data_IF_656234519577
#
_entry.id   IF_656234519577
#
_cell.length_a   1.000
_cell.length_b   1.000
_cell.length_c   1.000
_cell.angle_alpha   90.00
_cell.angle_beta   90.00
_cell.angle_gamma   90.00
#
_symmetry.space_group_name_H-M   'P 1'
#
loop_
_entity.id
_entity.type
_entity.pdbx_description
1 polymer ?
#
# COMPACT_ATOMS: atom_id res chain seq x y z
N UNK A 1 -37.23 -9.26 0.01
CA UNK A 1 -36.08 -8.76 -1.49
C UNK A 1 -35.32 -6.96 -1.13
N UNK A 2 -34.13 -6.87 -1.70
CA UNK A 2 -33.72 -5.84 -1.08
C UNK A 2 -33.74 -4.75 -2.75
N UNK A 3 -34.07 -4.88 -3.66
CA UNK A 3 -33.86 -4.27 -4.88
C UNK A 3 -34.27 -5.56 -5.89
N UNK A 4 -34.96 -5.09 -6.98
CA UNK A 4 -35.68 -5.88 -8.32
C UNK A 4 -34.20 -5.88 -9.16
N UNK A 5 -33.47 -5.11 -9.54
CA UNK A 5 -32.28 -5.08 -10.70
C UNK A 5 -31.45 -3.65 -9.63
N UNK A 6 -30.13 -4.30 -10.07
CA UNK A 6 -28.78 -3.71 -9.82
C UNK A 6 -28.04 -3.78 -10.52
N UNK A 7 -27.03 -2.77 -11.45
CA UNK A 7 -26.11 -2.24 -12.23
C UNK A 7 -24.88 -1.99 -11.56
N UNK A 8 -23.84 -2.09 -12.18
CA UNK A 8 -23.03 -1.32 -11.64
C UNK A 8 -21.38 -1.76 -12.51
N UNK A 9 -20.60 -0.73 -12.07
CA UNK A 9 -18.98 -0.98 -13.06
C UNK A 9 -18.15 -1.83 -12.54
N UNK A 10 -18.74 -2.87 -11.42
CA UNK A 10 -17.58 -3.39 -9.98
C UNK A 10 -16.66 -2.20 -9.50
N UNK A 11 -15.59 -2.86 -9.17
CA UNK A 11 -14.96 -1.88 -8.28
C UNK A 11 -13.94 -1.54 -9.04
N UNK A 12 -12.56 -0.50 -8.67
CA UNK A 12 -11.79 -0.06 -9.38
C UNK A 12 -10.38 -0.91 -8.22
N UNK A 13 -9.49 -1.53 -9.17
CA UNK A 13 -7.99 -1.60 -8.65
C UNK A 13 -7.10 -0.68 -8.49
N UNK A 14 -6.41 -0.66 -7.42
CA UNK A 14 -5.11 0.20 -7.39
C UNK A 14 -4.29 0.13 -8.23
N UNK A 15 -3.12 1.42 -8.76
CA UNK A 15 -2.15 1.08 -9.55
C UNK A 15 -1.27 -0.18 -9.70
N UNK A 16 -0.59 -0.78 -9.93
CA UNK A 16 0.68 -1.40 -10.41
C UNK A 16 1.37 -0.80 -9.23
N UNK A 17 2.65 -1.39 -8.58
CA UNK A 17 3.63 -0.73 -8.07
C UNK A 17 4.83 -0.72 -9.33
N UNK A 18 5.21 0.51 -8.67
CA UNK A 18 6.63 0.92 -9.72
C UNK A 18 7.63 0.50 -9.21
N UNK A 19 8.51 -0.02 -9.73
CA UNK A 19 10.21 0.11 -8.60
C UNK A 19 10.59 1.24 -8.38
N UNK A 20 11.04 1.29 -7.07
CA UNK A 20 11.99 2.36 -6.44
C UNK A 20 13.23 2.29 -6.47
N UNK A 21 13.58 1.37 -7.04
CA UNK A 21 15.19 0.78 -7.11
C UNK A 21 15.81 0.56 -5.91
N UNK A 22 14.61 -0.13 -4.54
CA UNK A 22 15.41 -0.30 -3.35
C UNK A 22 15.85 -1.43 -2.80
N UNK A 23 17.30 -1.40 -2.47
CA UNK A 23 17.94 -2.83 -2.40
C UNK A 23 18.17 -2.58 -0.54
N UNK A 24 18.34 -3.97 -0.35
CA UNK A 24 18.21 -4.15 1.15
C UNK A 24 19.91 -5.02 1.77
N UNK A 25 19.75 -5.26 2.58
CA UNK A 25 20.88 -5.95 3.00
C UNK A 25 20.19 -7.11 4.37
N UNK A 26 20.32 -8.11 4.20
CA UNK A 26 19.72 -8.86 5.01
C UNK A 26 21.52 -9.93 5.88
N UNK A 27 21.71 -10.15 6.70
CA UNK A 27 22.65 -10.36 7.58
C UNK A 27 23.71 -10.00 7.01
N UNK A 28 24.04 -9.07 6.77
CA UNK A 28 25.46 -8.27 5.93
C UNK A 28 25.04 -8.13 4.16
N UNK A 29 24.55 -9.65 3.63
CA UNK A 29 24.28 -9.47 2.54
C UNK A 29 23.15 -9.16 1.53
N UNK A 30 24.11 -7.97 0.65
CA UNK A 30 23.03 -7.55 -0.29
C UNK A 30 21.81 -9.17 -0.91
N UNK A 31 20.29 -8.27 -0.71
CA UNK A 31 19.47 -9.40 -1.56
C UNK A 31 18.82 -8.08 -2.73
N UNK A 32 18.56 -8.89 -3.60
CA UNK A 32 17.91 -8.57 -5.18
C UNK A 32 16.44 -8.46 -4.10
N UNK A 33 15.49 -7.58 -4.76
CA UNK A 33 13.91 -7.65 -4.28
C UNK A 33 12.75 -8.15 -5.58
N UNK A 34 12.25 -8.84 -5.59
CA UNK A 34 11.49 -8.47 -6.59
C UNK A 34 10.42 -7.64 -6.11
N UNK A 35 9.28 -6.99 -7.43
CA UNK A 35 8.30 -6.00 -7.26
C UNK A 35 7.43 -6.10 -5.72
N UNK A 36 7.31 -7.13 -5.04
CA UNK A 36 6.03 -7.23 -4.31
C UNK A 36 6.71 -7.30 -2.64
N UNK A 37 8.56 -7.63 -2.93
CA UNK A 37 9.19 -7.32 -1.56
C UNK A 37 9.83 -5.91 -1.30
N UNK A 38 10.15 -5.12 -2.83
CA UNK A 38 10.36 -4.15 -2.82
C UNK A 38 9.21 -3.24 -2.54
N UNK A 39 7.61 -3.69 -2.35
CA UNK A 39 6.39 -2.99 -2.41
C UNK A 39 6.66 -3.21 -0.87
N UNK A 40 6.68 -4.42 -0.04
CA UNK A 40 6.87 -4.54 1.01
C UNK A 40 7.58 -3.72 1.76
N UNK A 41 9.03 -3.77 1.53
CA UNK A 41 10.38 -2.76 2.04
C UNK A 41 9.92 -1.51 1.92
N UNK A 42 9.11 -0.73 0.83
CA UNK A 42 9.06 0.42 0.74
C UNK A 42 7.73 1.10 1.46
N UNK A 43 6.84 -0.10 1.78
CA UNK A 43 5.33 0.72 2.35
C UNK A 43 6.06 0.51 4.35
N UNK A 44 7.17 -0.45 4.53
CA UNK A 44 7.92 -0.27 5.66
C UNK A 44 8.31 0.86 6.32
N UNK A 45 9.40 1.50 5.00
CA UNK A 45 9.84 2.62 5.34
C UNK A 45 9.21 4.15 5.30
N UNK A 46 8.05 3.79 4.54
CA UNK A 46 7.23 5.46 5.03
C UNK A 46 6.70 5.26 6.68
N UNK A 47 7.09 4.56 7.03
CA UNK A 47 6.80 4.02 8.61
C UNK A 47 8.16 4.05 9.68
N UNK A 48 8.93 4.98 8.86
CA UNK A 48 10.34 4.73 9.68
C UNK A 48 10.30 6.21 11.13
N UNK A 49 9.58 7.04 10.87
CA UNK A 49 9.15 7.97 11.15
C UNK A 49 7.83 8.44 12.42
N UNK A 50 7.34 6.82 12.65
CA UNK A 50 6.10 6.71 13.03
C UNK A 50 6.72 5.96 14.54
N UNK A 51 5.66 5.65 15.80
CA UNK A 51 5.58 5.09 16.66
C UNK A 51 5.49 3.70 16.18
N UNK A 52 4.34 3.34 15.81
CA UNK A 52 4.70 1.96 14.62
C UNK A 52 5.82 1.20 13.95
N UNK A 53 6.60 2.21 13.84
CA UNK A 53 8.18 1.14 13.40
C UNK A 53 9.08 1.26 14.65
N UNK A 54 8.56 1.51 15.77
CA UNK A 54 9.34 0.98 17.27
C UNK A 54 8.55 0.03 17.76
N UNK A 55 7.45 -0.48 17.62
CA UNK A 55 6.42 -1.60 18.24
C UNK A 55 7.07 -2.65 17.55
N UNK A 56 7.34 -3.61 18.67
CA UNK A 56 8.05 -4.83 18.65
C UNK A 56 7.11 -6.18 17.61
N UNK A 57 5.68 -5.82 18.40
CA UNK A 57 5.42 -6.93 17.62
C UNK A 57 4.24 -6.50 16.01
N UNK A 58 4.48 -5.25 16.23
CA UNK A 58 4.47 -4.59 14.31
C UNK A 58 5.73 -5.05 13.76
N UNK A 59 6.71 -4.64 14.29
CA UNK A 59 8.00 -5.32 13.93
C UNK A 59 7.94 -7.00 13.21
N UNK A 60 7.89 -7.75 14.30
CA UNK A 60 7.69 -8.94 14.07
C UNK A 60 6.64 -9.74 13.26
N UNK A 61 5.77 -8.93 13.25
CA UNK A 61 4.59 -9.45 12.20
C UNK A 61 5.19 -8.79 10.41
N UNK A 62 5.52 -7.97 10.61
CA UNK A 62 6.16 -7.66 9.42
C UNK A 62 7.34 -8.63 8.64
N UNK A 63 8.45 -8.70 9.46
CA UNK A 63 9.16 -9.46 9.68
C UNK A 63 8.81 -11.14 9.25
N UNK A 64 8.01 -11.57 9.82
CA UNK A 64 7.61 -12.90 9.52
C UNK A 64 6.93 -13.10 7.94
N UNK A 65 5.80 -11.68 8.39
CA UNK A 65 5.35 -11.80 6.72
C UNK A 65 6.20 -12.10 5.40
N UNK A 66 7.34 -10.77 5.50
CA UNK A 66 8.41 -10.55 4.60
C UNK A 66 9.17 -11.72 4.67
N UNK A 67 9.50 -12.53 5.37
CA UNK A 67 10.50 -13.57 5.20
C UNK A 67 9.46 -14.59 4.41
N UNK A 68 8.61 -14.79 4.60
CA UNK A 68 8.01 -16.05 3.53
C UNK A 68 7.72 -15.65 2.22
N UNK A 69 7.99 -14.26 1.37
CA UNK A 69 8.09 -14.39 0.81
C UNK A 69 9.54 -14.12 -0.04
N UNK A 70 10.52 -14.66 0.62
CA UNK A 70 11.60 -14.86 0.74
C UNK A 70 12.21 -16.20 0.14
N UNK A 71 13.53 -16.61 -0.21
CA UNK A 71 13.69 -18.04 -0.53
C UNK A 71 13.82 -18.26 0.97
N UNK A 72 14.64 -19.95 0.52
CA UNK A 72 15.09 -21.05 2.05
C UNK A 72 15.90 -20.14 2.46
N UNK A 73 16.81 -20.01 2.34
CA UNK A 73 18.22 -19.09 2.99
C UNK A 73 17.89 -17.84 3.98
N UNK A 74 16.53 -17.17 3.57
CA UNK A 74 16.29 -15.91 4.54
C UNK A 74 14.83 -15.93 5.25
N UNK A 75 14.07 -17.66 5.10
CA UNK A 75 13.23 -17.76 5.96
C UNK A 75 13.18 -17.66 7.39
N UNK A 76 14.32 -17.63 7.66
CA UNK A 76 14.61 -17.77 9.55
C UNK A 76 15.41 -15.97 9.62
N UNK A 77 14.72 -15.21 9.55
CA UNK A 77 15.61 -13.64 9.80
C UNK A 77 14.77 -13.15 10.86
N UNK A 78 15.25 -12.20 11.38
CA UNK A 78 15.13 -10.97 12.66
C UNK A 78 14.72 -9.92 11.88
N UNK A 79 14.28 -9.00 12.66
CA UNK A 79 14.02 -7.70 12.47
C UNK A 79 15.45 -7.07 12.46
N UNK A 80 16.17 -6.95 13.29
CA UNK A 80 17.51 -6.54 13.54
C UNK A 80 18.16 -7.42 12.20
N UNK A 81 18.17 -7.97 11.29
CA UNK A 81 18.93 -8.86 10.26
C UNK A 81 19.21 -8.02 8.92
N UNK A 82 17.57 -7.00 9.16
CA UNK A 82 17.43 -6.58 7.36
C UNK A 82 17.70 -5.53 7.91
N UNK A 83 18.23 -4.66 6.94
CA UNK A 83 19.43 -3.12 6.82
C UNK A 83 18.22 -2.38 5.69
N UNK A 84 17.46 -1.99 6.16
CA UNK A 84 16.66 -0.50 5.66
C UNK A 84 17.00 0.57 5.44
N UNK A 85 18.39 0.87 5.43
CA UNK A 85 18.81 2.26 5.24
C UNK A 85 18.84 2.83 4.23
N UNK A 86 18.70 1.60 2.63
CA UNK A 86 18.80 1.98 1.38
C UNK A 86 16.62 2.18 1.15
N UNK A 87 16.10 1.86 1.40
CA UNK A 87 14.59 2.07 1.26
C UNK A 87 14.15 3.42 2.09
N UNK A 88 15.32 3.55 3.56
CA UNK A 88 15.18 4.96 4.31
C UNK A 88 14.84 6.06 3.36
N UNK A 89 16.48 5.99 2.87
CA UNK A 89 16.49 7.22 1.97
C UNK A 89 16.13 7.45 0.46
N UNK A 90 15.52 6.67 0.17
CA UNK A 90 14.48 6.80 -0.91
C UNK A 90 13.14 7.23 -0.43
N UNK A 91 12.58 6.92 0.80
CA UNK A 91 11.50 7.49 1.20
C UNK A 91 12.01 9.15 1.65
N UNK A 92 12.57 9.35 2.14
CA UNK A 92 13.42 10.79 2.62
C UNK A 92 13.58 11.27 1.34
N UNK A 93 14.40 11.60 0.43
CA UNK A 93 14.47 11.75 -0.55
C UNK A 93 12.89 12.45 -1.52
N UNK A 94 12.04 10.95 -1.65
CA UNK A 94 10.64 11.64 -2.14
C UNK A 94 9.56 12.70 -0.97
N UNK A 95 10.15 12.49 0.34
CA UNK A 95 9.83 13.73 0.94
C UNK A 95 10.09 14.80 0.72
N UNK A 96 11.92 15.35 0.92
CA UNK A 96 12.02 16.57 0.63
C UNK A 96 12.20 17.13 -0.70
N UNK A 97 11.43 15.96 -1.45
CA UNK A 97 11.21 16.27 -3.28
C UNK A 97 9.75 17.32 -3.08
N UNK A 98 8.56 16.30 -2.14
CA UNK A 98 7.57 17.30 -2.30
C UNK A 98 7.45 18.56 -0.87
N UNK A 99 8.58 18.58 0.15
CA UNK A 99 8.70 19.81 0.59
C UNK A 99 9.01 20.99 -0.48
N UNK A 100 10.41 20.36 -1.68
CA UNK A 100 10.47 21.85 -2.13
C UNK A 100 9.62 22.29 -3.24
N UNK A 101 8.88 21.35 -3.50
CA UNK A 101 7.53 21.55 -4.84
C UNK A 101 7.62 23.12 -4.05
N UNK A 102 7.44 23.88 -5.84
CA UNK A 102 6.18 25.26 -5.41
C UNK A 102 4.58 24.75 -5.62
N UNK A 103 4.37 26.19 -4.99
CA UNK A 103 3.04 26.22 -4.78
C UNK A 103 1.97 26.34 -5.87
N UNK A 104 2.79 26.49 -7.24
CA UNK A 104 2.31 26.37 -8.76
C UNK A 104 1.98 25.01 -9.20
N UNK A 105 3.57 24.07 -8.87
CA UNK A 105 3.41 22.81 -8.79
C UNK A 105 2.55 21.88 -8.13
N UNK A 106 2.07 21.92 -6.87
CA UNK A 106 1.34 21.80 -6.19
C UNK A 106 0.13 21.56 -6.56
N UNK A 107 -0.27 23.09 -6.88
CA UNK A 107 -1.35 22.98 -7.61
C UNK A 107 -2.10 22.21 -8.78
N UNK A 108 -0.93 22.44 -9.61
CA UNK A 108 -0.86 21.85 -10.85
C UNK A 108 -1.47 19.89 -10.77
N UNK A 109 -0.62 19.70 -9.75
CA UNK A 109 -0.75 17.57 -8.94
C UNK A 109 -2.40 17.76 -8.26
N UNK A 110 -2.42 18.98 -7.57
CA UNK A 110 -4.23 18.38 -7.56
C UNK A 110 -5.17 18.46 -8.21
N UNK A 111 -4.55 19.55 -8.85
CA UNK A 111 -5.99 19.71 -10.66
C UNK A 111 -5.69 18.17 -10.56
N UNK A 112 -5.11 17.65 -11.47
CA UNK A 112 -5.10 16.72 -12.00
C UNK A 112 -5.29 16.21 -10.89
N UNK A 113 -5.39 14.98 -10.06
CA UNK A 113 -5.82 14.59 -9.16
C UNK A 113 -7.18 14.90 -9.22
N UNK A 114 -7.83 15.82 -9.06
CA UNK A 114 -9.21 15.93 -8.68
C UNK A 114 -9.97 15.61 -10.04
N UNK A 115 -9.13 15.95 -11.35
CA UNK A 115 -9.63 15.42 -12.76
C UNK A 115 -9.98 13.78 -13.04
N UNK A 116 -8.96 13.66 -12.08
CA UNK A 116 -8.88 11.78 -12.46
C UNK A 116 -9.75 11.26 -11.33
N UNK A 117 -10.33 11.79 -10.09
CA UNK A 117 -11.09 11.55 -9.20
C UNK A 117 -12.26 11.64 -9.47
N UNK A 118 -12.80 12.45 -10.25
CA UNK A 118 -13.90 12.59 -10.83
C UNK A 118 -14.18 11.88 -11.79
N UNK A 119 -13.62 11.94 -12.69
CA UNK A 119 -13.78 10.79 -14.06
C UNK A 119 -13.97 9.14 -13.47
N UNK A 120 -13.15 8.91 -12.21
CA UNK A 120 -13.27 7.48 -11.72
C UNK A 120 -14.62 7.63 -10.99
N UNK A 121 -15.05 8.46 -10.09
CA UNK A 121 -16.58 8.60 -9.32
C UNK A 121 -17.45 8.39 -10.28
N UNK A 122 -17.64 9.04 -11.70
CA UNK A 122 -18.57 9.05 -12.71
C UNK A 122 -18.65 7.89 -13.13
N UNK A 123 -17.14 6.84 -13.31
CA UNK A 123 -17.51 5.18 -13.73
C UNK A 123 -17.67 4.44 -12.55
N UNK A 124 -17.02 4.56 -11.63
CA UNK A 124 -17.46 3.54 -10.35
C UNK A 124 -18.12 3.62 -9.47
N UNK A 125 -18.50 5.09 -8.96
CA UNK A 125 -19.17 5.63 -7.91
C UNK A 125 -20.87 5.42 -7.81
N UNK A 126 -20.84 5.34 -9.12
CA UNK A 126 -22.46 5.42 -8.75
C UNK A 126 -23.15 4.01 -10.04
N UNK A 127 -23.91 3.19 -9.20
CA UNK A 127 -24.95 2.27 -9.33
C UNK A 127 -26.55 2.55 -9.58
N UNK A 128 -27.24 1.82 -10.32
CA UNK A 128 -28.40 1.76 -10.97
C UNK A 128 -29.20 0.96 -9.88
N UNK A 129 -29.85 1.44 -9.52
CA UNK A 129 -30.74 0.18 -9.01
C UNK A 129 -32.39 0.49 -8.74
N UNK A 130 -32.85 -0.23 -8.76
CA UNK A 130 -34.21 0.13 -9.39
C UNK A 130 -34.88 1.36 -10.36
N UNK A 131 -33.42 1.09 -11.51
CA UNK A 131 -33.74 2.40 -12.06
C UNK A 131 -33.40 3.46 -11.63
N UNK A 132 -33.43 3.99 -10.54
CA UNK A 132 -32.54 4.92 -10.14
C UNK A 132 -30.86 5.14 -9.73
N UNK A 133 -30.02 5.87 -10.71
CA UNK A 133 -28.91 5.88 -9.42
C UNK A 133 -28.77 6.41 -8.29
N UNK A 134 -27.57 5.52 -8.07
CA UNK A 134 -27.55 6.07 -6.63
C UNK A 134 -26.02 5.51 -6.52
N UNK A 135 -25.50 6.63 -5.56
CA UNK A 135 -23.82 6.99 -5.09
C UNK A 135 -23.27 5.49 -4.26
N UNK A 136 -22.32 4.94 -4.58
CA UNK A 136 -21.45 3.40 -4.26
C UNK A 136 -20.61 3.89 -3.37
N UNK A 137 -20.83 3.91 -1.44
CA UNK A 137 -19.64 4.58 -0.79
C UNK A 137 -18.49 4.33 -1.27
N UNK A 138 -17.40 2.76 -1.04
CA UNK A 138 -16.46 2.60 -1.43
C UNK A 138 -16.46 1.88 -2.97
N UNK A 139 -15.85 2.42 -3.78
CA UNK A 139 -15.84 1.52 -5.27
C UNK A 139 -14.25 1.40 -5.48
N UNK A 140 -13.17 1.49 -4.32
CA UNK A 140 -12.08 1.40 -4.82
C UNK A 140 -11.85 -0.18 -3.92
N UNK A 141 -10.68 -0.52 -4.34
CA UNK A 141 -10.13 -1.86 -3.73
C UNK A 141 -9.11 -1.17 -2.42
N UNK A 142 -8.79 -1.63 -1.45
CA UNK A 142 -7.97 -1.00 -0.77
C UNK A 142 -6.48 -1.74 -1.28
N UNK A 143 -5.53 -0.97 -1.10
CA UNK A 143 -4.16 -0.89 -1.32
C UNK A 143 -3.50 -1.59 -0.62
N UNK A 144 -2.47 -2.70 -1.26
CA UNK A 144 -1.91 -3.39 -0.17
C UNK A 144 -0.69 -2.75 0.30
N UNK A 145 -0.35 -3.07 1.85
CA UNK A 145 0.26 -2.43 2.95
C UNK A 145 0.12 -3.00 4.15
N UNK A 146 0.73 -2.43 5.07
CA UNK A 146 1.19 -3.19 6.24
C UNK A 146 -0.71 -2.80 7.37
N UNK A 147 -0.71 -3.52 7.88
CA UNK A 147 -2.38 -3.77 9.09
C UNK A 147 -1.40 -2.77 10.43
N UNK A 148 -2.34 -1.87 10.24
CA UNK A 148 -2.14 -0.66 11.27
C UNK A 148 -2.75 -1.36 12.49
N UNK A 149 -3.79 -1.66 12.70
CA UNK A 149 -4.77 -2.55 14.27
C UNK A 149 -4.99 -0.55 14.54
N UNK A 150 -5.98 -0.39 15.57
CA UNK A 150 -6.35 0.14 16.58
C UNK A 150 -5.78 -0.42 17.47
N UNK A 151 -5.46 -0.02 18.84
CA UNK A 151 -4.82 -0.33 20.24
C UNK A 151 -3.68 -0.96 19.97
N UNK A 152 -3.41 -2.02 21.20
CA UNK A 152 -3.03 -3.42 20.91
C UNK A 152 -2.87 -4.50 19.96
N UNK A 153 -3.65 -4.17 19.13
CA UNK A 153 -4.32 -5.47 17.72
C UNK A 153 -2.99 -6.20 17.83
N UNK A 154 -3.14 -7.69 18.04
CA UNK A 154 -2.23 -8.68 18.00
C UNK A 154 -1.75 -8.70 16.29
N UNK A 155 -2.90 -8.55 15.66
CA UNK A 155 -2.39 -8.44 14.26
C UNK A 155 -1.46 -7.03 13.28
N UNK A 156 -1.47 -6.19 14.40
CA UNK A 156 -0.80 -5.05 14.15
C UNK A 156 0.95 -5.30 12.71
N UNK A 157 1.00 -4.65 12.37
CA UNK A 157 2.50 -5.24 11.34
C UNK A 157 2.40 -6.51 10.30
N UNK A 158 1.16 -6.88 10.17
CA UNK A 158 1.11 -8.09 9.42
C UNK A 158 0.67 -7.51 7.79
N UNK A 159 1.13 -8.05 6.81
CA UNK A 159 1.00 -7.77 5.28
C UNK A 159 -0.36 -8.04 4.77
N UNK A 160 -1.09 -7.11 4.31
CA UNK A 160 -2.14 -6.72 3.44
C UNK A 160 -1.74 -7.18 1.78
N UNK A 161 -2.74 -8.89 1.36
CA UNK A 161 -2.55 -8.69 0.56
C UNK A 161 -2.84 -7.64 -0.61
N UNK A 162 -2.48 -7.88 -1.93
CA UNK A 162 -3.52 -6.74 -3.45
C UNK A 162 -4.24 -7.76 -3.59
N UNK A 163 -5.44 -6.98 -3.43
CA UNK A 163 -7.04 -7.62 -3.86
C UNK A 163 -6.38 -7.58 -5.43
N UNK A 164 -7.47 -8.62 -5.83
CA UNK A 164 -7.00 -9.41 -7.44
C UNK A 164 -8.62 -9.26 -7.80
N UNK A 165 -9.16 -9.23 -9.27
CA UNK A 165 -10.38 -9.83 -9.49
C UNK A 165 -10.80 -10.97 -8.95
N UNK A 166 -9.85 -11.96 -8.74
CA UNK A 166 -10.18 -13.53 -8.34
C UNK A 166 -10.75 -13.15 -7.11
N UNK A 167 -10.81 -12.22 -6.10
CA UNK A 167 -10.73 -11.99 -4.67
C UNK A 167 -12.40 -11.55 -4.65
N UNK A 168 -12.69 -10.89 -5.76
CA UNK A 168 -13.90 -9.75 -5.62
C UNK A 168 -15.15 -11.19 -6.05
N UNK A 169 -16.19 -11.00 -5.17
CA UNK A 169 -17.33 -11.42 -5.93
C UNK A 169 -18.52 -10.65 -6.33
#
# INVERSE_FOLDING_TARGET
MKWKTLQHNGILFPPAYEAQGITIKIKGKRVDLDLNQEEMIYQWAKKKDTPYAQDKVFQKNFTVDFAKTMNSKFKKISYEDIDFSSAYKVVDKEKDLKEMMTKEEKKEQAKKRKELREKLKTKYGIAIMDGKKVEVGNYMAEPPGIFIGRGEHPLRGKWKLRVTAKDVT
#
